data_IF_568045442445
#
_entry.id   IF_568045442445
#
_cell.length_a   1.000
_cell.length_b   1.000
_cell.length_c   1.000
_cell.angle_alpha   90.00
_cell.angle_beta   90.00
_cell.angle_gamma   90.00
#
_symmetry.space_group_name_H-M   'P 1'
#
loop_
_entity.id
_entity.type
_entity.pdbx_description
1 polymer ?
#
# COMPACT_ATOMS: atom_id res chain seq x y z
N UNK A 1 9.69 -12.92 -23.01
CA UNK A 1 10.38 -12.17 -21.46
C UNK A 1 11.51 -11.74 -22.34
N UNK A 2 12.23 -10.71 -21.72
CA UNK A 2 13.76 -10.10 -22.63
C UNK A 2 14.69 -10.92 -21.50
N UNK A 3 15.54 -12.03 -21.60
CA UNK A 3 16.14 -12.72 -20.78
C UNK A 3 17.52 -12.05 -20.74
N UNK A 4 17.83 -11.51 -21.75
CA UNK A 4 19.50 -11.03 -22.11
C UNK A 4 19.62 -9.66 -21.38
N UNK A 5 18.60 -8.83 -21.85
CA UNK A 5 18.29 -7.74 -20.43
C UNK A 5 18.24 -7.51 -18.77
N UNK A 6 17.63 -8.74 -18.64
CA UNK A 6 17.63 -9.28 -17.39
C UNK A 6 18.99 -9.80 -17.06
N UNK A 7 19.69 -10.51 -17.44
CA UNK A 7 21.36 -11.11 -17.45
C UNK A 7 21.85 -10.19 -17.37
N UNK A 8 21.82 -9.30 -17.93
CA UNK A 8 22.87 -7.88 -17.96
C UNK A 8 22.70 -7.06 -16.90
N UNK A 9 21.78 -6.68 -16.37
CA UNK A 9 21.50 -6.18 -15.07
C UNK A 9 21.59 -7.10 -13.89
N UNK A 10 21.53 -8.27 -13.93
CA UNK A 10 21.81 -8.98 -12.89
C UNK A 10 23.50 -8.90 -12.66
N UNK A 11 24.01 -9.02 -13.92
CA UNK A 11 25.85 -9.05 -13.92
C UNK A 11 26.20 -7.68 -13.56
N UNK A 12 25.80 -6.41 -13.84
CA UNK A 12 26.01 -5.01 -13.52
C UNK A 12 25.73 -5.19 -11.83
N UNK A 13 24.82 -5.61 -11.16
CA UNK A 13 24.43 -5.60 -9.74
C UNK A 13 24.97 -5.73 -9.13
N UNK A 14 25.94 -7.34 -9.57
CA UNK A 14 27.29 -7.94 -9.14
C UNK A 14 28.49 -7.53 -9.01
N UNK A 15 28.59 -6.79 -9.68
CA UNK A 15 29.82 -6.09 -10.17
C UNK A 15 30.09 -4.80 -9.33
N UNK A 16 29.13 -4.15 -8.38
CA UNK A 16 29.12 -2.81 -7.16
C UNK A 16 29.64 -3.15 -6.64
N UNK A 17 30.17 -2.55 -5.57
CA UNK A 17 30.83 -2.69 -4.29
C UNK A 17 29.62 -3.05 -3.53
N UNK A 18 30.01 -3.25 -2.12
CA UNK A 18 29.10 -4.10 -1.30
C UNK A 18 28.03 -3.27 -0.92
N UNK A 19 28.64 -1.74 -0.46
CA UNK A 19 27.62 -0.47 -0.15
C UNK A 19 26.97 -0.48 -1.62
N UNK A 20 27.64 0.14 -2.95
CA UNK A 20 26.35 0.04 -3.80
C UNK A 20 25.04 -0.83 -3.94
N UNK A 21 25.27 -2.56 -3.37
CA UNK A 21 24.40 -3.60 -3.65
C UNK A 21 23.22 -3.18 -2.81
N UNK A 22 23.89 -2.98 -1.23
CA UNK A 22 22.80 -2.44 -0.01
C UNK A 22 22.26 -1.61 -0.83
N UNK A 23 22.49 -0.28 -0.88
CA UNK A 23 21.63 0.66 -1.74
C UNK A 23 20.87 0.28 -3.13
N UNK A 24 20.93 -0.84 -3.33
CA UNK A 24 20.40 -0.83 -5.01
C UNK A 24 19.10 -2.01 -4.30
N UNK A 25 19.17 -3.06 -3.19
CA UNK A 25 18.63 -3.93 -2.24
C UNK A 25 17.26 -2.59 -1.60
N UNK A 26 17.90 -1.86 -0.88
CA UNK A 26 16.89 -0.75 0.17
C UNK A 26 16.01 -0.08 -1.64
N UNK A 27 16.54 0.08 -1.98
CA UNK A 27 15.87 0.69 -3.34
C UNK A 27 14.75 -0.51 -4.22
N UNK A 28 15.16 -1.69 -4.74
CA UNK A 28 14.51 -2.91 -5.56
C UNK A 28 13.38 -2.84 -4.73
N UNK A 29 14.32 -3.66 -3.32
CA UNK A 29 13.10 -4.53 -2.06
C UNK A 29 12.81 -3.22 -1.23
N UNK A 30 12.43 -2.14 -1.65
CA UNK A 30 11.83 -1.08 -1.21
C UNK A 30 9.62 -2.09 -0.80
N UNK A 31 9.73 -2.75 -0.37
CA UNK A 31 8.32 -3.13 0.27
C UNK A 31 7.65 -1.74 0.63
N UNK A 32 7.13 -1.08 0.23
CA UNK A 32 6.32 0.25 0.37
C UNK A 32 5.66 -1.33 1.24
N UNK A 33 5.47 -0.72 2.63
CA UNK A 33 4.27 -1.04 3.02
C UNK A 33 3.41 -0.52 3.18
N UNK A 34 2.79 0.14 1.74
CA UNK A 34 1.63 0.44 1.33
C UNK A 34 0.12 0.05 2.04
N UNK A 35 0.57 1.14 3.10
CA UNK A 35 -0.48 0.87 3.99
C UNK A 35 -1.73 0.29 3.38
N UNK A 36 -2.65 -0.50 3.71
CA UNK A 36 -3.46 -1.03 2.50
C UNK A 36 -4.80 -0.58 3.31
N UNK A 37 -5.64 -0.23 1.91
CA UNK A 37 -6.73 0.57 2.34
C UNK A 37 -7.34 0.03 3.78
N UNK A 38 -7.41 -1.79 3.57
CA UNK A 38 -7.84 -2.15 4.36
C UNK A 38 -7.30 -1.85 5.96
N UNK A 39 -5.95 -1.65 5.69
CA UNK A 39 -5.47 -1.22 7.21
C UNK A 39 -5.71 0.48 7.73
N UNK A 40 -5.64 0.77 6.91
CA UNK A 40 -6.44 2.42 6.96
C UNK A 40 -7.64 2.33 7.48
N UNK A 41 -8.59 1.27 7.07
CA UNK A 41 -10.24 0.94 7.21
C UNK A 41 -9.90 0.32 9.02
N UNK A 42 -9.70 -0.19 9.15
CA UNK A 42 -9.16 -0.95 10.61
C UNK A 42 -8.60 0.11 11.21
N UNK A 43 -7.42 0.89 11.16
CA UNK A 43 -7.07 2.04 12.13
C UNK A 43 -8.01 3.06 12.02
N UNK A 44 -9.36 3.30 11.33
CA UNK A 44 -10.28 4.18 11.30
C UNK A 44 -11.42 3.31 12.48
N UNK A 45 -12.02 2.54 12.32
CA UNK A 45 -12.73 1.71 13.28
C UNK A 45 -12.06 1.31 14.48
N UNK A 46 -10.68 1.18 14.88
CA UNK A 46 -10.09 0.83 16.15
C UNK A 46 -10.30 2.34 16.63
N UNK A 47 -9.79 3.17 15.42
CA UNK A 47 -9.65 4.80 16.47
C UNK A 47 -11.40 5.40 16.47
N UNK A 48 -12.52 4.82 16.85
CA UNK A 48 -13.48 5.26 16.83
C UNK A 48 -14.32 6.62 15.34
N UNK A 49 -13.21 6.32 14.54
CA UNK A 49 -13.49 7.12 13.72
C UNK A 49 -15.02 7.35 12.91
N UNK A 50 -15.32 6.90 12.83
CA UNK A 50 -16.82 6.16 12.61
C UNK A 50 -18.35 6.13 13.57
N UNK A 51 -17.69 5.91 15.01
CA UNK A 51 -18.89 6.42 16.13
C UNK A 51 -19.81 7.51 16.08
N UNK A 52 -19.52 8.31 15.29
CA UNK A 52 -20.08 9.51 14.82
C UNK A 52 -21.90 9.23 13.97
N UNK A 53 -21.35 7.94 13.02
CA UNK A 53 -22.65 7.07 12.44
C UNK A 53 -23.32 6.34 13.55
N UNK A 54 -23.27 6.14 14.66
CA UNK A 54 -23.98 5.82 15.52
C UNK A 54 -24.95 6.85 15.92
N UNK A 55 -24.26 8.11 16.29
CA UNK A 55 -25.35 8.95 16.44
C UNK A 55 -26.41 9.95 15.49
N UNK A 56 -26.22 9.60 14.19
CA UNK A 56 -26.94 10.08 13.32
C UNK A 56 -27.70 9.10 12.17
N UNK A 57 -28.16 8.07 13.03
CA UNK A 57 -29.05 6.98 12.15
C UNK A 57 -30.06 7.28 10.82
N UNK A 58 -30.86 8.37 11.07
CA UNK A 58 -31.65 9.28 10.11
C UNK A 58 -31.03 9.76 9.09
N UNK A 59 -29.33 9.81 8.76
CA UNK A 59 -29.09 10.68 7.51
C UNK A 59 -28.95 9.13 6.69
N UNK A 60 -28.95 8.02 6.90
CA UNK A 60 -28.98 6.99 5.64
C UNK A 60 -29.80 5.93 6.04
N UNK A 61 -30.87 6.41 5.93
CA UNK A 61 -32.25 5.48 6.62
C UNK A 61 -31.90 4.96 4.74
N UNK A 62 -32.93 3.79 4.55
CA UNK A 62 -32.95 3.46 3.09
C UNK A 62 -34.77 3.83 2.39
N UNK A 63 -35.31 4.78 3.26
CA UNK A 63 -36.25 6.35 3.04
C UNK A 63 -35.93 7.20 2.21
N UNK A 64 -34.50 7.64 2.99
CA UNK A 64 -33.98 8.83 2.15
C UNK A 64 -34.14 8.81 0.40
N UNK A 65 -35.09 7.71 -0.47
CA UNK A 65 -34.95 7.96 -1.78
C UNK A 65 -33.72 8.14 -2.57
N UNK A 66 -32.31 8.43 -2.34
CA UNK A 66 -31.52 8.64 -3.07
C UNK A 66 -30.75 7.30 -3.76
N UNK A 67 -30.74 6.79 -5.05
CA UNK A 67 -30.61 5.89 -6.06
C UNK A 67 -29.04 5.58 -5.76
N UNK A 68 -28.72 4.59 -5.60
CA UNK A 68 -27.20 3.68 -5.45
C UNK A 68 -27.10 3.83 -7.23
#
# INVERSE_FOLDING_TARGET
MNTQLVESLVKLIQSLPQEERQLFEEKLFFESNLVTTQELMKLAVYGHSFDFLNDEPELYTFEDGEAI
#
